data_IF_898728761461
#
_entry.id   IF_898728761461
#
_cell.length_a   1.000
_cell.length_b   1.000
_cell.length_c   1.000
_cell.angle_alpha   90.00
_cell.angle_beta   90.00
_cell.angle_gamma   90.00
#
_symmetry.space_group_name_H-M   'P 1'
#
loop_
_entity.id
_entity.type
_entity.pdbx_description
1 polymer ?
#
# COMPACT_ATOMS: atom_id res chain seq x y z
N UNK A 1 0.34 23.02 25.00
CA UNK A 1 0.35 22.02 24.80
C UNK A 1 0.25 21.07 23.33
N UNK A 2 1.63 21.33 22.93
CA UNK A 2 1.88 20.76 21.11
C UNK A 2 1.76 19.34 20.66
N UNK A 3 0.26 19.49 20.12
CA UNK A 3 0.22 17.94 19.49
C UNK A 3 1.80 17.61 18.60
N UNK A 4 2.21 16.72 19.14
CA UNK A 4 3.27 16.50 17.89
C UNK A 4 2.62 16.33 16.19
N UNK A 5 2.70 17.30 15.34
CA UNK A 5 2.14 16.88 13.95
C UNK A 5 3.53 15.47 13.82
N UNK A 6 2.64 14.10 14.49
CA UNK A 6 3.30 13.23 13.37
C UNK A 6 3.46 14.13 11.88
N UNK A 7 4.53 13.78 11.83
CA UNK A 7 5.39 14.58 10.21
C UNK A 7 5.55 12.37 9.63
N UNK A 8 4.43 11.75 9.81
CA UNK A 8 3.95 10.78 9.04
C UNK A 8 4.78 11.04 7.66
N UNK A 9 5.61 10.84 6.90
CA UNK A 9 6.99 11.05 5.81
C UNK A 9 5.86 10.30 5.17
N UNK A 10 5.17 11.11 3.77
CA UNK A 10 4.57 10.65 2.52
C UNK A 10 4.29 8.90 2.38
N UNK A 11 5.48 8.69 2.48
CA UNK A 11 6.08 7.33 2.85
C UNK A 11 5.12 6.41 3.62
N UNK A 12 5.15 6.48 4.90
CA UNK A 12 4.31 5.92 6.17
C UNK A 12 2.30 6.35 5.92
N UNK A 13 2.35 7.54 5.25
CA UNK A 13 0.83 8.19 4.85
C UNK A 13 0.27 7.17 3.89
N UNK A 14 1.35 6.96 2.36
CA UNK A 14 1.36 6.12 1.59
C UNK A 14 0.73 5.14 1.89
N UNK A 15 1.86 4.11 2.63
CA UNK A 15 1.42 2.42 3.35
C UNK A 15 0.67 2.30 4.11
N UNK A 16 0.13 3.71 4.53
CA UNK A 16 -1.30 3.17 5.32
C UNK A 16 -2.61 2.87 4.42
N UNK A 17 -2.68 3.96 4.12
CA UNK A 17 -3.62 4.35 2.56
C UNK A 17 -3.92 2.97 1.72
N UNK A 18 -2.79 2.78 1.15
CA UNK A 18 -2.81 1.18 0.83
C UNK A 18 -3.44 0.20 1.14
N UNK A 19 -2.71 -0.27 2.48
CA UNK A 19 -2.79 -1.21 3.57
C UNK A 19 -4.31 -0.59 4.14
N UNK A 20 -5.09 0.09 4.47
CA UNK A 20 -6.65 0.14 5.06
C UNK A 20 -7.09 0.09 3.59
N UNK A 21 -7.25 0.20 2.16
CA UNK A 21 -7.74 0.25 1.06
C UNK A 21 -8.24 -1.55 0.79
N UNK A 22 -6.62 -1.93 1.17
CA UNK A 22 -6.54 -3.76 1.16
C UNK A 22 -7.60 -4.13 2.02
N UNK A 23 -7.38 -3.88 3.46
CA UNK A 23 -7.95 -4.07 4.64
C UNK A 23 -9.51 -4.26 4.28
N UNK A 24 -10.04 -2.72 3.96
CA UNK A 24 -11.27 -2.38 3.83
C UNK A 24 -12.12 -3.22 2.47
N UNK A 25 -11.33 -3.84 1.73
CA UNK A 25 -11.78 -5.13 0.55
C UNK A 25 -11.39 -6.38 1.22
N UNK A 26 -11.63 -6.70 2.57
CA UNK A 26 -11.24 -7.76 3.38
C UNK A 26 -9.98 -8.72 3.13
N UNK A 27 -9.06 -7.83 2.76
CA UNK A 27 -7.44 -8.76 2.18
C UNK A 27 -6.90 -8.30 4.06
N UNK A 28 -6.50 -9.81 4.26
CA UNK A 28 -5.15 -9.78 5.37
C UNK A 28 -4.31 -9.00 5.06
N UNK A 29 -4.04 -7.87 6.35
CA UNK A 29 -2.97 -7.12 6.08
C UNK A 29 -1.78 -7.39 6.90
N UNK A 30 -0.87 -8.12 6.05
CA UNK A 30 0.05 -8.92 7.58
C UNK A 30 1.89 -7.99 7.11
N UNK A 31 2.53 -8.34 7.22
CA UNK A 31 3.92 -7.88 6.98
C UNK A 31 4.09 -7.71 5.25
N UNK A 32 3.82 -8.68 5.02
CA UNK A 32 4.08 -8.84 3.13
C UNK A 32 3.36 -7.72 2.72
N UNK A 33 1.88 -7.05 2.95
CA UNK A 33 1.40 -6.26 2.52
C UNK A 33 1.88 -4.82 3.20
N UNK A 34 2.16 -4.64 3.91
CA UNK A 34 3.07 -3.35 4.48
C UNK A 34 4.38 -3.20 3.61
N UNK A 35 5.03 -4.36 3.06
CA UNK A 35 6.48 -4.32 2.62
C UNK A 35 6.06 -3.81 0.99
N UNK A 36 4.68 -4.50 0.86
CA UNK A 36 4.59 -4.28 -0.70
C UNK A 36 4.59 -2.67 -1.16
N UNK A 37 3.84 -2.14 -0.11
CA UNK A 37 3.21 -0.96 0.08
C UNK A 37 3.89 0.23 0.53
N UNK A 38 5.14 -0.19 0.94
CA UNK A 38 6.31 0.43 1.03
C UNK A 38 6.82 1.28 -0.61
N UNK A 39 6.48 0.26 -1.05
CA UNK A 39 6.76 0.67 -2.89
C UNK A 39 5.68 1.03 -3.65
N UNK A 40 5.56 2.51 -3.34
CA UNK A 40 4.80 3.53 -4.22
C UNK A 40 4.54 3.61 -5.24
N UNK A 41 3.96 4.92 -6.04
CA UNK A 41 4.31 4.78 -7.39
C UNK A 41 5.34 4.90 -8.33
N UNK A 42 5.08 4.15 -9.54
CA UNK A 42 6.60 4.08 -10.44
C UNK A 42 6.07 4.69 -11.83
N UNK A 43 6.79 5.83 -11.92
CA UNK A 43 6.94 6.61 -13.65
C UNK A 43 5.01 6.67 -13.86
N UNK A 44 4.26 6.92 -12.36
CA UNK A 44 2.83 7.45 -12.48
C UNK A 44 1.57 6.13 -12.41
N UNK A 45 2.31 4.81 -12.39
CA UNK A 45 1.84 4.12 -11.92
C UNK A 45 1.69 3.13 -11.04
N UNK A 46 1.24 1.85 -10.48
CA UNK A 46 1.57 1.17 -9.65
C UNK A 46 2.90 0.30 -9.69
N UNK A 47 3.71 0.57 -9.22
CA UNK A 47 5.06 0.03 -8.95
C UNK A 47 4.79 -1.81 -8.90
N UNK A 48 5.59 -1.65 -10.07
CA UNK A 48 5.56 -3.56 -10.55
C UNK A 48 6.16 -4.17 -9.15
N UNK A 49 7.04 -3.86 -8.20
CA UNK A 49 7.24 -4.42 -6.98
C UNK A 49 6.17 -4.74 -6.16
N UNK A 50 5.58 -3.83 -5.87
CA UNK A 50 4.24 -3.52 -5.43
C UNK A 50 2.92 -4.42 -5.68
N UNK A 51 2.97 -4.91 -6.92
CA UNK A 51 1.61 -5.83 -7.71
C UNK A 51 2.35 -6.84 -7.83
N UNK A 52 3.68 -7.18 -7.86
CA UNK A 52 4.27 -8.61 -7.95
C UNK A 52 4.08 -9.44 -6.81
N UNK A 53 4.24 -8.35 -5.44
CA UNK A 53 4.15 -9.23 -3.82
C UNK A 53 3.00 -9.21 -3.92
N UNK A 54 1.99 -8.21 -3.76
CA UNK A 54 0.83 -8.37 -3.18
C UNK A 54 0.12 -9.48 -4.15
N UNK A 55 0.37 -9.71 -5.66
CA UNK A 55 -0.03 -11.36 -6.48
C UNK A 55 0.90 -12.47 -5.13
N UNK A 56 2.13 -12.38 -4.52
CA UNK A 56 2.52 -13.48 -4.42
C UNK A 56 2.03 -13.53 -3.07
N UNK A 57 0.91 -12.79 -2.37
CA UNK A 57 0.25 -12.83 -0.86
C UNK A 57 -1.24 -13.62 -1.04
N UNK A 58 -1.36 -13.57 -2.48
CA UNK A 58 -2.83 -14.44 -3.26
C UNK A 58 -4.03 -13.02 -3.15
N UNK A 59 -3.43 -12.30 -3.31
CA UNK A 59 -4.26 -10.92 -3.96
C UNK A 59 -4.27 -11.14 -5.46
N UNK A 60 -5.16 -11.73 -5.86
CA UNK A 60 -5.46 -12.05 -7.28
C UNK A 60 -5.76 -10.70 -8.12
N UNK A 61 -6.44 -10.23 -7.65
CA UNK A 61 -7.31 -8.87 -8.08
C UNK A 61 -6.81 -8.02 -8.62
N UNK A 62 -6.31 -7.62 -9.60
CA UNK A 62 -5.22 -6.97 -10.69
C UNK A 62 -5.96 -5.56 -10.63
N UNK A 63 -7.22 -5.16 -9.97
CA UNK A 63 -7.80 -3.67 -10.02
C UNK A 63 -7.78 -3.28 -8.52
N UNK A 64 -7.66 -3.81 -7.31
CA UNK A 64 -7.33 -3.81 -5.94
C UNK A 64 -6.07 -3.27 -5.87
N UNK A 65 -5.19 -4.86 -6.53
CA UNK A 65 -3.68 -4.21 -6.53
C UNK A 65 -3.11 -2.93 -7.10
N UNK A 66 -3.53 -2.50 -8.44
CA UNK A 66 -2.77 -1.30 -8.85
C UNK A 66 -3.87 -0.18 -7.77
N UNK A 67 -4.71 -0.20 -7.54
CA UNK A 67 -5.68 0.98 -7.05
C UNK A 67 -5.03 1.07 -5.31
N UNK A 68 -4.35 -0.01 -4.81
CA UNK A 68 -3.55 -0.45 -3.66
C UNK A 68 -2.22 0.39 -3.91
N UNK A 69 -1.62 0.22 -4.76
CA UNK A 69 -0.06 0.67 -5.05
C UNK A 69 -0.05 2.42 -5.54
N UNK A 70 -1.21 2.64 -6.54
CA UNK A 70 -1.58 4.17 -6.70
C UNK A 70 -1.76 4.72 -5.40
N UNK A 71 -2.34 4.31 -4.22
CA UNK A 71 -2.11 4.93 -2.95
C UNK A 71 -1.66 5.24 -1.96
N UNK A 72 -0.18 3.97 -2.46
CA UNK A 72 1.23 3.74 -1.86
C UNK A 72 1.99 4.76 -2.31
#
# INVERSE_FOLDING_TARGET
MGVPLATATSAQATQSQCTNYLAGKGYLVGDGVRSACSHGTYLGGAHPFCTAKLISLGITNGTHINEACKRA
#
